data_IF_944863979779
#
_entry.id   IF_944863979779
#
_cell.length_a   1.000
_cell.length_b   1.000
_cell.length_c   1.000
_cell.angle_alpha   90.00
_cell.angle_beta   90.00
_cell.angle_gamma   90.00
#
_symmetry.space_group_name_H-M   'P 1'
#
loop_
_entity.id
_entity.type
_entity.pdbx_description
1 polymer ?
#
# COMPACT_ATOMS: atom_id res chain seq x y z
N UNK A 1 -5.24 -10.94 5.20
CA UNK A 1 -4.22 -9.82 5.58
C UNK A 1 -4.51 -9.85 7.15
N UNK A 2 -3.44 -10.15 7.98
CA UNK A 2 -3.64 -9.61 9.42
C UNK A 2 -3.70 -7.99 9.55
N UNK A 3 -4.15 -6.95 10.64
CA UNK A 3 -4.26 -6.45 11.06
C UNK A 3 -2.73 -5.51 11.18
N UNK A 4 -1.91 -6.35 11.44
CA UNK A 4 -0.19 -6.30 11.27
C UNK A 4 0.31 -5.84 10.76
N UNK A 5 0.00 -6.49 9.31
CA UNK A 5 -0.05 -6.53 7.93
C UNK A 5 -0.05 -5.38 7.34
N UNK A 6 -1.68 -4.60 7.60
CA UNK A 6 -1.57 -3.46 7.14
C UNK A 6 -1.05 -2.23 7.70
N UNK A 7 -1.22 -2.38 9.31
CA UNK A 7 -0.50 -1.12 9.90
C UNK A 7 1.35 -1.26 9.34
N UNK A 8 1.82 -2.74 8.59
CA UNK A 8 2.67 -2.37 8.22
C UNK A 8 2.97 -1.82 7.06
N UNK A 9 2.63 -2.44 6.39
CA UNK A 9 2.52 -1.30 5.06
C UNK A 9 1.72 0.05 5.07
N UNK A 10 0.96 0.36 5.20
CA UNK A 10 0.41 1.91 5.73
C UNK A 10 1.72 2.63 6.25
N UNK A 11 2.90 2.13 7.29
CA UNK A 11 3.94 2.47 7.36
C UNK A 11 4.98 3.44 6.61
N UNK A 12 5.54 1.69 6.37
CA UNK A 12 5.49 1.68 4.72
C UNK A 12 5.71 2.97 3.59
N UNK A 13 4.35 2.78 3.07
CA UNK A 13 4.10 3.84 2.66
C UNK A 13 4.34 5.39 3.04
N UNK A 14 4.17 5.92 4.48
CA UNK A 14 4.87 7.24 4.45
C UNK A 14 6.01 7.42 4.46
N UNK A 15 7.00 6.20 4.87
CA UNK A 15 8.31 6.42 4.91
C UNK A 15 8.93 6.36 3.16
N UNK A 16 8.05 5.43 2.40
CA UNK A 16 8.61 6.27 0.89
C UNK A 16 7.70 7.41 0.42
N UNK A 17 6.93 8.08 1.01
CA UNK A 17 6.49 9.51 0.53
C UNK A 17 7.99 10.39 0.85
N UNK A 18 8.26 10.00 2.07
CA UNK A 18 8.96 10.59 2.77
C UNK A 18 10.03 11.24 1.99
N UNK A 19 11.17 9.59 1.55
CA UNK A 19 11.80 9.63 0.61
C UNK A 19 11.50 9.84 -0.78
N UNK A 20 10.63 9.96 -1.02
CA UNK A 20 10.10 10.54 -2.12
C UNK A 20 10.12 12.31 -2.47
N UNK A 21 10.19 12.51 -1.11
CA UNK A 21 9.96 14.10 -1.36
C UNK A 21 11.59 14.60 -0.82
N UNK A 22 12.36 14.00 -0.32
CA UNK A 22 13.71 14.35 0.32
C UNK A 22 14.30 13.87 -0.86
N UNK A 23 14.01 12.73 -1.97
CA UNK A 23 14.88 11.99 -3.37
C UNK A 23 15.32 13.97 -4.10
N UNK A 24 16.50 13.95 -4.61
CA UNK A 24 17.41 15.01 -5.12
C UNK A 24 17.56 14.71 -6.53
N UNK A 25 17.23 13.14 -6.76
CA UNK A 25 17.61 12.35 -7.95
C UNK A 25 15.77 11.97 -8.57
N UNK A 26 15.42 13.17 -9.47
CA UNK A 26 13.96 13.00 -9.84
C UNK A 26 13.58 11.15 -9.90
N UNK A 27 14.36 10.36 -10.83
CA UNK A 27 14.07 9.09 -10.82
C UNK A 27 13.90 8.31 -9.74
N UNK A 28 14.81 8.29 -8.53
CA UNK A 28 14.68 7.82 -7.21
C UNK A 28 13.49 8.10 -6.76
N UNK A 29 13.08 9.45 -7.07
CA UNK A 29 11.37 10.20 -6.48
C UNK A 29 9.96 9.32 -6.89
N UNK A 30 10.28 9.33 -8.39
CA UNK A 30 9.32 8.43 -9.29
C UNK A 30 9.61 7.10 -8.66
N UNK A 31 10.47 6.15 -8.49
CA UNK A 31 10.73 5.06 -7.27
C UNK A 31 9.98 4.71 -6.49
N UNK A 32 10.16 6.04 -5.43
CA UNK A 32 9.87 5.80 -4.28
C UNK A 32 8.33 6.22 -4.51
N UNK A 33 7.90 6.79 -4.87
CA UNK A 33 5.89 7.51 -5.34
C UNK A 33 5.28 5.66 -5.47
N UNK A 34 6.26 4.96 -6.77
CA UNK A 34 5.33 3.79 -7.03
C UNK A 34 5.69 2.81 -5.95
N UNK A 35 6.96 2.86 -5.30
CA UNK A 35 6.81 1.90 -4.24
C UNK A 35 5.42 2.64 -3.01
N UNK A 36 5.63 3.68 -3.01
CA UNK A 36 4.34 4.15 -1.73
C UNK A 36 2.88 3.80 -2.27
N UNK A 37 2.71 4.11 -3.62
CA UNK A 37 0.99 3.62 -3.79
C UNK A 37 1.29 2.01 -3.70
N UNK A 38 2.35 1.29 -4.17
CA UNK A 38 1.95 -0.09 -4.03
C UNK A 38 1.63 -0.58 -2.25
N UNK A 39 2.21 -0.11 -1.42
CA UNK A 39 2.34 0.00 -0.48
C UNK A 39 0.87 0.62 0.49
N UNK A 40 0.57 1.39 -0.48
CA UNK A 40 -0.78 2.17 0.28
C UNK A 40 -1.97 0.74 -0.49
N UNK A 41 -2.36 0.73 -1.54
CA UNK A 41 -2.75 -0.99 -2.26
C UNK A 41 -2.51 -1.86 -1.54
N UNK A 42 -1.42 -2.12 -0.89
CA UNK A 42 -1.87 -3.44 -0.15
C UNK A 42 -2.31 -3.19 1.63
N UNK A 43 -2.27 -2.06 1.92
CA UNK A 43 -2.66 -1.47 2.85
C UNK A 43 -4.15 -1.40 3.31
N UNK A 44 -4.61 -1.17 1.79
CA UNK A 44 -5.94 -0.73 1.69
C UNK A 44 -6.74 -2.56 1.38
N UNK A 45 -5.92 -3.23 0.74
CA UNK A 45 -6.56 -4.55 0.88
C UNK A 45 -7.16 -5.24 2.16
N UNK A 46 -7.38 -4.43 2.98
CA UNK A 46 -8.12 -5.24 3.98
C UNK A 46 -9.50 -5.62 3.42
N UNK A 47 -10.00 -7.43 3.56
CA UNK A 47 -11.16 -7.59 3.97
C UNK A 47 -11.68 -6.87 2.80
N UNK A 48 -12.17 -7.68 1.85
CA UNK A 48 -13.08 -8.01 0.50
C UNK A 48 -13.39 -9.26 1.42
N UNK A 49 -14.31 -9.43 1.89
CA UNK A 49 -14.79 -10.76 2.07
C UNK A 49 -15.21 -11.68 0.90
N UNK A 50 -14.60 -12.21 0.74
CA UNK A 50 -14.91 -12.95 -0.72
C UNK A 50 -16.46 -13.43 -1.23
N UNK A 51 -16.39 -12.75 -2.38
CA UNK A 51 -17.70 -13.11 -2.66
C UNK A 51 -18.19 -14.30 -3.34
N UNK A 52 -17.42 -15.14 -1.86
CA UNK A 52 -18.10 -16.64 -2.24
C UNK A 52 -18.71 -17.54 -1.53
N UNK A 53 -19.68 -16.80 -0.75
CA UNK A 53 -21.07 -17.28 -0.65
C UNK A 53 -22.11 -16.38 -0.94
N UNK A 54 -22.96 -16.93 -1.21
CA UNK A 54 -25.24 -16.13 -1.59
C UNK A 54 -25.38 -15.80 -2.65
N UNK A 55 -24.90 -16.22 -3.74
CA UNK A 55 -25.96 -16.45 -4.75
C UNK A 55 -27.00 -17.07 -3.88
N UNK A 56 -27.98 -17.09 -3.85
CA UNK A 56 -29.01 -17.84 -3.42
C UNK A 56 -29.70 -17.83 -4.09
N UNK A 57 -30.02 -19.24 -4.87
CA UNK A 57 -30.68 -19.66 -6.00
C UNK A 57 -32.28 -19.96 -5.22
#
# INVERSE_FOLDING_TARGET
MSEQDRIYFARRAAEEEKLAQEASDPSAAEVHKKLQRAYIERASMGDRPGLDHDIVA
#
